data_IF_020977915450
#
_entry.id   IF_020977915450
#
_cell.length_a   1.000
_cell.length_b   1.000
_cell.length_c   1.000
_cell.angle_alpha   90.00
_cell.angle_beta   90.00
_cell.angle_gamma   90.00
#
_symmetry.space_group_name_H-M   'P 1'
#
loop_
_entity.id
_entity.type
_entity.pdbx_description
1 polymer ?
#
# COMPACT_ATOMS: atom_id res chain seq x y z
N UNK A 1 20.75 2.25 3.71
CA UNK A 1 20.59 3.35 4.78
C UNK A 1 20.25 4.50 4.21
N UNK A 2 18.59 4.27 4.86
CA UNK A 2 18.11 5.88 3.55
C UNK A 2 18.77 7.09 4.52
N UNK A 3 18.67 8.26 4.28
CA UNK A 3 19.20 9.59 4.19
C UNK A 3 17.60 10.05 5.28
N UNK A 4 18.06 10.63 6.65
CA UNK A 4 17.45 11.16 7.54
C UNK A 4 15.82 11.59 7.08
N UNK A 5 15.98 12.54 5.81
CA UNK A 5 15.17 13.12 5.18
C UNK A 5 13.55 11.69 4.59
N UNK A 6 14.27 11.05 4.25
CA UNK A 6 13.56 9.68 3.78
C UNK A 6 13.08 9.20 4.67
N UNK A 7 13.61 8.99 5.64
CA UNK A 7 12.82 8.75 6.79
C UNK A 7 11.21 9.02 7.49
N UNK A 8 11.59 10.20 7.51
CA UNK A 8 10.85 11.31 7.50
C UNK A 8 9.71 11.63 6.64
N UNK A 9 9.92 11.44 5.05
CA UNK A 9 9.30 11.52 4.21
C UNK A 9 8.14 10.01 4.40
N UNK A 10 8.92 8.87 4.30
CA UNK A 10 8.28 7.40 4.76
C UNK A 10 7.21 7.48 5.95
N UNK A 11 7.72 7.81 7.36
CA UNK A 11 6.53 8.13 8.10
C UNK A 11 5.63 9.23 7.93
N UNK A 12 5.81 10.45 7.40
CA UNK A 12 4.71 10.81 7.02
C UNK A 12 3.65 10.42 6.07
N UNK A 13 4.34 9.85 5.11
CA UNK A 13 3.14 9.07 4.06
C UNK A 13 2.39 7.88 4.79
N UNK A 14 3.03 7.00 5.83
CA UNK A 14 2.45 6.01 6.28
C UNK A 14 1.74 6.35 7.48
N UNK A 15 1.83 7.73 8.01
CA UNK A 15 0.41 8.40 8.68
C UNK A 15 -0.59 8.70 7.99
N UNK A 16 -0.64 9.22 7.14
CA UNK A 16 -1.38 9.32 5.47
C UNK A 16 -2.21 8.23 5.38
N UNK A 17 -1.47 7.05 4.87
CA UNK A 17 -1.90 5.93 4.90
C UNK A 17 -2.90 5.16 5.58
N UNK A 18 -2.56 5.46 7.75
CA UNK A 18 -2.92 4.67 9.04
C UNK A 18 -4.45 4.74 8.53
N UNK A 19 -5.23 5.56 8.48
CA UNK A 19 -6.45 5.30 8.21
C UNK A 19 -7.35 4.37 7.14
N UNK A 20 -6.53 4.36 6.23
CA UNK A 20 -6.47 3.67 4.91
C UNK A 20 -6.57 2.42 5.48
N UNK A 21 -4.59 2.20 5.90
CA UNK A 21 -4.73 0.74 6.35
C UNK A 21 -5.19 -0.10 7.62
N UNK A 22 -6.14 1.00 8.23
CA UNK A 22 -7.01 0.41 9.26
C UNK A 22 -7.94 -0.76 8.91
N UNK A 23 -9.00 0.90 7.45
CA UNK A 23 -10.25 0.27 7.21
C UNK A 23 -10.09 -1.38 6.29
N UNK A 24 -8.85 -1.04 5.68
CA UNK A 24 -7.93 -2.00 4.62
C UNK A 24 -8.26 -3.48 5.86
N UNK A 25 -7.33 -3.93 6.72
CA UNK A 25 -7.60 -4.90 7.36
C UNK A 25 -8.55 -5.14 8.09
N UNK A 26 -9.54 -4.37 9.03
CA UNK A 26 -10.67 -4.21 9.24
C UNK A 26 -11.75 -5.23 8.06
N UNK A 27 -12.11 -4.42 6.80
CA UNK A 27 -12.71 -5.23 5.66
C UNK A 27 -11.86 -6.68 5.31
N UNK A 28 -10.64 -6.86 5.48
CA UNK A 28 -10.11 -8.22 4.72
C UNK A 28 -10.16 -9.42 5.82
N UNK A 29 -9.85 -8.85 7.41
CA UNK A 29 -10.19 -9.54 8.15
C UNK A 29 -11.87 -10.02 9.11
N UNK A 30 -12.50 -9.10 8.76
CA UNK A 30 -14.07 -8.92 9.11
C UNK A 30 -13.92 -8.64 10.97
N UNK A 31 -13.30 -7.58 10.92
CA UNK A 31 -12.68 -7.30 12.61
C UNK A 31 -13.63 -5.64 12.87
N UNK A 32 -13.63 -5.58 13.89
CA UNK A 32 -14.03 -4.28 14.37
C UNK A 32 -13.11 -3.38 14.27
N UNK A 33 -11.73 -4.23 15.03
CA UNK A 33 -10.81 -3.24 15.93
C UNK A 33 -9.68 -3.82 15.20
N UNK A 34 -9.35 -4.04 13.59
CA UNK A 34 -8.13 -4.26 13.32
C UNK A 34 -6.78 -3.75 13.51
N UNK A 35 -5.79 -4.34 14.86
CA UNK A 35 -4.78 -3.58 14.92
C UNK A 35 -3.07 -4.42 14.22
N UNK A 36 -2.77 -2.99 13.97
CA UNK A 36 -1.07 -4.02 13.39
C UNK A 36 -0.12 -3.24 14.35
N UNK A 37 0.92 -3.61 14.88
CA UNK A 37 2.26 -3.49 15.14
C UNK A 37 2.97 -2.44 14.75
N UNK A 38 2.97 -2.30 13.18
CA UNK A 38 3.98 -1.49 12.30
C UNK A 38 3.60 -1.75 10.98
N UNK A 39 4.34 -0.79 10.49
CA UNK A 39 4.30 -0.92 8.59
C UNK A 39 5.16 0.01 8.01
N UNK A 40 5.81 -0.09 7.42
CA UNK A 40 6.90 -0.32 6.56
C UNK A 40 6.44 0.06 4.80
N UNK A 41 7.14 1.04 4.40
CA UNK A 41 6.83 0.85 2.35
C UNK A 41 7.97 0.50 2.18
N UNK A 42 7.54 -0.69 1.03
CA UNK A 42 8.30 -2.13 0.72
C UNK A 42 8.74 -1.31 -0.39
N UNK A 43 7.78 -0.32 -0.80
CA UNK A 43 8.17 -0.02 -2.95
C UNK A 43 7.06 0.85 -3.25
N UNK A 44 7.91 2.07 -3.81
CA UNK A 44 6.86 2.93 -4.52
C UNK A 44 6.74 3.18 -6.11
N UNK A 45 6.22 2.95 -6.91
CA UNK A 45 6.40 2.48 -8.52
C UNK A 45 5.72 3.70 -9.10
N UNK A 46 6.44 4.15 -9.31
CA UNK A 46 5.40 5.33 -10.92
C UNK A 46 4.69 4.19 -12.00
N UNK A 47 3.82 4.14 -12.32
CA UNK A 47 3.20 3.65 -13.48
C UNK A 47 2.28 4.67 -14.58
N UNK A 48 2.31 4.13 -15.73
CA UNK A 48 2.17 4.92 -16.76
C UNK A 48 0.96 4.25 -17.54
N UNK A 49 -0.03 3.99 -17.60
CA UNK A 49 -1.19 3.51 -18.69
C UNK A 49 -0.86 4.12 -20.00
N UNK A 50 -0.09 2.91 -20.40
CA UNK A 50 0.60 2.84 -21.72
C UNK A 50 -1.28 2.04 -22.67
N UNK A 51 -0.93 2.66 -23.59
CA UNK A 51 -2.14 3.26 -24.16
C UNK A 51 -2.90 1.66 -25.45
N UNK A 52 -2.25 0.75 -24.67
CA UNK A 52 -1.83 -0.31 -25.82
C UNK A 52 -2.70 -1.82 -25.36
N UNK A 53 -3.92 -2.28 -25.54
CA UNK A 53 -4.53 -3.74 -26.02
C UNK A 53 -3.99 -4.88 -25.05
N UNK A 54 -4.84 -5.75 -24.14
CA UNK A 54 -4.23 -6.85 -23.68
C UNK A 54 -4.57 -6.80 -22.18
N UNK A 55 -4.89 -6.14 -21.66
CA UNK A 55 -5.45 -6.64 -19.88
C UNK A 55 -6.65 -6.34 -19.65
N UNK A 56 -7.56 -7.09 -19.10
CA UNK A 56 -8.80 -6.80 -18.72
C UNK A 56 -8.99 -5.55 -17.87
N UNK A 57 -9.57 -4.77 -18.19
CA UNK A 57 -9.13 -3.31 -17.37
C UNK A 57 -10.07 -3.43 -16.09
N UNK A 58 -9.94 -3.24 -15.31
CA UNK A 58 -11.20 -3.56 -13.84
C UNK A 58 -11.34 -1.84 -14.17
N UNK A 59 -12.39 -1.89 -13.21
CA UNK A 59 -13.48 -1.03 -12.98
C UNK A 59 -13.33 0.10 -12.88
N UNK A 60 -12.07 0.50 -12.48
CA UNK A 60 -11.72 1.94 -12.02
C UNK A 60 -11.31 2.74 -13.30
N UNK A 61 -11.91 3.90 -13.77
CA UNK A 61 -11.47 4.23 -15.12
C UNK A 61 -10.29 4.80 -15.49
N UNK A 62 -10.26 4.27 -16.64
CA UNK A 62 -8.40 4.42 -17.65
C UNK A 62 -9.02 6.21 -17.70
N UNK A 63 -8.33 7.52 -17.20
CA UNK A 63 -8.43 8.52 -17.62
C UNK A 63 -6.59 8.27 -18.18
N UNK A 64 -6.83 7.74 -19.83
CA UNK A 64 -5.98 7.68 -20.92
C UNK A 64 -4.84 8.75 -20.26
N UNK A 65 -3.37 7.71 -20.51
CA UNK A 65 -2.51 8.59 -20.42
C UNK A 65 -1.97 9.15 -18.84
N UNK A 66 -2.18 8.68 -18.10
CA UNK A 66 -2.25 9.88 -16.42
C UNK A 66 -1.41 8.57 -15.91
N UNK A 67 -0.14 8.92 -15.18
CA UNK A 67 0.74 8.45 -14.50
C UNK A 67 -0.23 8.30 -12.98
N UNK A 68 -0.06 6.61 -12.67
CA UNK A 68 -0.44 6.54 -10.82
C UNK A 68 1.06 6.12 -10.32
N UNK A 69 0.73 5.79 -8.62
CA UNK A 69 1.75 5.72 -8.05
C UNK A 69 1.37 4.36 -7.59
N UNK A 70 1.84 3.34 -8.00
CA UNK A 70 1.74 2.24 -7.10
C UNK A 70 2.79 2.37 -5.50
N UNK A 71 1.75 1.92 -4.67
CA UNK A 71 2.70 1.44 -3.35
C UNK A 71 2.22 0.07 -2.62
N UNK A 72 2.83 -0.51 -2.26
CA UNK A 72 3.59 -1.51 -1.45
C UNK A 72 3.90 -1.28 -0.11
N UNK A 73 2.75 -1.68 0.67
CA UNK A 73 2.90 -0.81 2.43
C UNK A 73 2.79 -2.71 2.69
N UNK A 74 4.06 -2.95 3.52
CA UNK A 74 3.86 -4.48 4.29
C UNK A 74 3.61 -3.69 5.52
N UNK A 75 2.67 -4.65 6.31
CA UNK A 75 2.02 -4.62 7.66
C UNK A 75 2.28 -5.97 8.38
N UNK A 76 2.79 -5.55 9.70
CA UNK A 76 2.73 -6.82 10.79
C UNK A 76 1.68 -6.44 11.40
N UNK A 77 0.98 -7.49 11.83
CA UNK A 77 -0.44 -7.57 12.23
C UNK A 77 -0.28 -8.04 13.91
N UNK A 78 -0.94 -7.98 14.68
CA UNK A 78 -0.57 -7.97 16.45
C UNK A 78 -0.51 -9.49 16.23
N UNK A 79 0.22 -10.58 16.34
CA UNK A 79 -0.34 -12.14 16.11
C UNK A 79 0.91 -12.53 15.52
N UNK A 80 1.74 -12.07 14.54
CA UNK A 80 3.04 -12.23 13.95
C UNK A 80 2.60 -12.55 12.14
N UNK A 81 1.39 -12.42 12.02
CA UNK A 81 1.16 -12.32 10.63
C UNK A 81 1.84 -11.41 9.86
N UNK A 82 1.98 -11.49 8.69
CA UNK A 82 2.67 -10.35 7.26
C UNK A 82 2.07 -10.58 6.39
N UNK A 83 1.38 -9.25 6.10
CA UNK A 83 0.33 -9.04 4.80
C UNK A 83 1.47 -7.45 4.18
N UNK A 84 1.08 -8.05 2.69
CA UNK A 84 1.27 -6.56 1.96
C UNK A 84 0.17 -6.68 1.18
N UNK A 85 0.03 -5.01 1.56
CA UNK A 85 -1.00 -4.23 0.93
C UNK A 85 -0.80 -3.73 -0.56
N UNK A 86 -1.18 -3.57 -1.32
CA UNK A 86 -0.65 -2.63 -2.79
C UNK A 86 -1.88 -1.51 -2.56
N UNK A 87 -1.66 -0.79 -2.61
CA UNK A 87 -2.17 0.63 -3.05
C UNK A 87 -1.68 1.36 -4.34
N UNK A 88 -3.14 1.60 -4.76
CA UNK A 88 -3.27 2.38 -6.24
C UNK A 88 -3.50 4.07 -5.80
N UNK A 89 -2.84 4.85 -6.25
CA UNK A 89 -3.86 6.35 -6.64
C UNK A 89 -4.61 6.42 -7.53
N UNK A 90 -5.80 6.95 -7.57
CA UNK A 90 -6.12 7.85 -8.65
C UNK A 90 -5.58 8.95 -8.68
N UNK A 91 -4.91 9.67 -9.72
CA UNK A 91 -4.31 10.66 -10.11
C UNK A 91 -5.24 12.33 -10.02
N UNK A 92 -6.53 11.92 -10.04
CA UNK A 92 -7.53 12.90 -10.57
C UNK A 92 -8.32 13.30 -8.04
N UNK A 93 -7.39 12.40 -7.41
CA UNK A 93 -8.51 12.66 -6.68
C UNK A 93 -7.29 12.74 -5.35
N UNK A 94 -5.93 12.33 -5.87
CA UNK A 94 -5.37 11.86 -5.01
C UNK A 94 -5.04 10.83 -4.05
N UNK A 95 -6.16 9.93 -3.73
CA UNK A 95 -6.44 9.11 -2.62
C UNK A 95 -6.08 7.20 -3.25
N UNK A 96 -5.62 7.06 -2.29
CA UNK A 96 -5.38 5.87 -2.38
C UNK A 96 -6.12 4.82 -2.13
N UNK A 97 -6.43 3.68 -3.29
CA UNK A 97 -7.48 2.91 -3.30
C UNK A 97 -6.61 1.23 -3.07
N UNK A 98 -7.45 0.65 -2.33
CA UNK A 98 -6.51 -0.89 -2.38
C UNK A 98 -6.90 -1.72 -3.69
N UNK A 99 -5.24 -2.09 -4.49
CA UNK A 99 -5.41 -2.79 -5.62
C UNK A 99 -5.69 -4.50 -5.59
N UNK A 100 -4.77 -4.65 -4.54
CA UNK A 100 -4.71 -5.92 -4.43
C UNK A 100 -3.91 -6.21 -2.32
N UNK A 101 -4.07 -7.53 -2.26
CA UNK A 101 -3.47 -8.06 -0.90
C UNK A 101 -2.97 -9.65 -1.00
N UNK A 102 -1.96 -9.74 0.00
CA UNK A 102 -1.24 -10.86 -0.23
C UNK A 102 -0.84 -11.11 1.12
N UNK A 103 -0.95 -12.14 1.58
CA UNK A 103 0.21 -13.09 3.16
C UNK A 103 1.12 -13.05 2.60
N UNK A 104 1.92 -12.50 3.23
CA UNK A 104 3.49 -12.58 3.30
C UNK A 104 3.62 -13.31 4.58
N UNK A 105 4.79 -14.68 3.99
CA UNK A 105 5.68 -15.45 4.94
C UNK A 105 7.16 -14.46 5.05
N UNK A 106 7.16 -13.30 4.25
CA UNK A 106 8.60 -12.82 4.59
C UNK A 106 9.20 -12.54 6.04
N UNK A 107 10.20 -12.05 6.09
CA UNK A 107 11.54 -11.85 7.46
C UNK A 107 10.83 -11.15 8.26
N UNK A 108 10.37 -11.13 9.09
CA UNK A 108 10.34 -9.53 10.11
C UNK A 108 10.83 -8.91 10.02
N UNK A 109 12.19 -8.80 9.55
CA UNK A 109 13.05 -7.59 9.56
C UNK A 109 12.85 -6.77 8.04
N UNK A 110 11.88 -7.49 7.09
CA UNK A 110 11.46 -6.77 5.89
C UNK A 110 10.23 -5.95 5.92
N UNK A 111 9.62 -5.84 7.01
CA UNK A 111 8.27 -5.28 7.54
C UNK A 111 8.68 -3.79 8.06
N UNK A 112 9.17 -4.13 9.34
CA UNK A 112 9.64 -3.46 10.71
C UNK A 112 11.20 -3.81 11.34
N UNK A 113 12.06 -3.18 10.74
CA UNK A 113 13.42 -3.10 11.47
C UNK A 113 13.27 -2.51 12.55
N UNK A 114 14.03 -2.98 13.50
CA UNK A 114 14.12 -2.82 15.39
C UNK A 114 14.42 -1.17 15.62
#
# INVERSE_FOLDING_TARGET
MASPREDLLEKALLQQLHPLIQSTLQSIYQESLSQYDCAHILSINERITSSNQDIKASPVDAIHGQAYFELIVGVRRSGGEYIELTFINDTASGQYDLKTYKQSMAPKELFCPE
#
